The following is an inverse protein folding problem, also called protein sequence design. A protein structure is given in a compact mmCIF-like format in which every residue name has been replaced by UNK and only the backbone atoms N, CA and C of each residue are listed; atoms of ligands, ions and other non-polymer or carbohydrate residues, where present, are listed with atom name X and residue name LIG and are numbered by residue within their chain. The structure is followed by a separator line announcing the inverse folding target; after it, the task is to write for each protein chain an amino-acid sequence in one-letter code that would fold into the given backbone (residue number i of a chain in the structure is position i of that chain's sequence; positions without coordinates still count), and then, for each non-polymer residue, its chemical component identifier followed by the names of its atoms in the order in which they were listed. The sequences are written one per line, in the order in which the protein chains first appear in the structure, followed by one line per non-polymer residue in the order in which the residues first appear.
data_IF_856778212783
#
_entry.id   IF_856778212783
#
_cell.length_a   1.000
_cell.length_b   1.000
_cell.length_c   1.000
_cell.angle_alpha   90.00
_cell.angle_beta   90.00
_cell.angle_gamma   90.00
#
_symmetry.space_group_name_H-M   'P 1'
#
loop_
_entity.id
_entity.type
_entity.pdbx_description
1 polymer ?
#
# COMPACT_ATOMS: atom_id res chain seq x y z
N UNK A 1 13.28 -65.23 -39.70
CA UNK A 1 14.48 -64.57 -38.58
C UNK A 1 14.26 -63.05 -38.48
N UNK A 2 13.63 -62.89 -37.34
CA UNK A 2 13.99 -61.77 -36.04
C UNK A 2 12.89 -60.21 -37.22
N UNK A 3 11.89 -60.08 -36.81
CA UNK A 3 11.27 -58.94 -36.28
C UNK A 3 11.21 -58.25 -34.91
N UNK A 4 11.49 -57.42 -34.90
CA UNK A 4 11.25 -56.24 -33.46
C UNK A 4 12.52 -55.13 -33.37
N UNK A 5 11.99 -53.99 -33.52
CA UNK A 5 11.95 -52.80 -32.70
C UNK A 5 12.62 -52.87 -31.07
N UNK A 6 13.46 -51.58 -31.27
CA UNK A 6 12.78 -50.13 -30.48
C UNK A 6 13.05 -49.21 -31.06
N UNK A 7 13.44 -48.23 -31.14
CA UNK A 7 13.85 -46.75 -30.95
C UNK A 7 12.96 -46.46 -29.39
N UNK A 8 13.95 -46.30 -28.60
CA UNK A 8 13.81 -45.80 -27.38
C UNK A 8 13.63 -43.71 -27.41
N UNK A 9 12.65 -43.85 -27.72
CA UNK A 9 12.10 -42.69 -27.65
C UNK A 9 12.13 -41.47 -26.13
N UNK A 10 13.13 -40.78 -26.06
CA UNK A 10 13.49 -39.58 -25.13
C UNK A 10 12.44 -38.95 -24.82
N UNK A 11 11.23 -39.51 -23.89
CA UNK A 11 10.48 -38.64 -23.79
C UNK A 11 10.66 -37.69 -22.65
N UNK A 12 11.77 -36.69 -22.72
CA UNK A 12 11.84 -35.39 -21.52
C UNK A 12 10.62 -35.18 -21.24
N UNK A 13 9.53 -35.58 -20.34
CA UNK A 13 8.86 -35.19 -20.21
C UNK A 13 9.02 -33.77 -19.09
N UNK A 14 9.01 -32.77 -19.76
CA UNK A 14 8.96 -31.48 -19.22
C UNK A 14 8.01 -31.24 -17.95
N UNK A 15 8.68 -31.99 -16.70
CA UNK A 15 7.49 -31.89 -15.52
C UNK A 15 7.04 -30.26 -15.38
N UNK A 16 6.51 -29.99 -15.42
CA UNK A 16 5.96 -28.57 -15.34
C UNK A 16 5.49 -28.78 -13.84
N UNK A 17 6.68 -28.10 -13.24
CA UNK A 17 6.41 -28.13 -11.62
C UNK A 17 5.11 -26.77 -11.48
N UNK A 18 4.05 -27.25 -11.00
CA UNK A 18 2.96 -27.04 -10.67
C UNK A 18 3.30 -26.44 -9.25
N UNK A 19 3.31 -24.90 -9.06
CA UNK A 19 4.12 -24.36 -8.04
C UNK A 19 3.27 -25.04 -6.20
N UNK A 20 4.08 -25.74 -5.61
CA UNK A 20 3.30 -25.91 -4.63
C UNK A 20 3.33 -25.14 -3.68
N UNK A 21 1.27 -24.69 -3.63
CA UNK A 21 0.75 -23.45 -2.63
C UNK A 21 1.13 -24.21 -1.40
N UNK A 22 1.45 -23.33 -0.40
CA UNK A 22 1.49 -23.70 1.14
C UNK A 22 -0.36 -23.88 2.04
N UNK A 23 -0.59 -25.35 1.91
CA UNK A 23 -1.99 -25.83 2.00
C UNK A 23 -2.42 -25.09 3.76
N UNK A 24 -1.11 -24.85 4.66
CA UNK A 24 -2.36 -24.34 5.62
C UNK A 24 -2.82 -22.74 5.47
N UNK A 25 -2.47 -21.82 4.50
CA UNK A 25 -2.57 -20.67 4.18
C UNK A 25 -4.70 -21.19 3.05
N UNK A 26 -4.71 -22.01 2.82
CA UNK A 26 -5.71 -22.70 1.68
C UNK A 26 -7.16 -21.81 2.25
N UNK A 27 -7.63 -22.08 3.73
CA UNK A 27 -8.59 -21.91 3.97
C UNK A 27 -8.39 -20.26 4.00
N UNK A 28 -7.26 -19.35 4.61
CA UNK A 28 -7.41 -18.60 4.57
C UNK A 28 -7.39 -17.46 3.18
N UNK A 29 -6.40 -18.04 2.00
CA UNK A 29 -6.54 -17.86 0.97
C UNK A 29 -8.21 -18.11 0.11
N UNK A 30 -9.03 -19.07 0.38
CA UNK A 30 -10.67 -18.86 0.43
C UNK A 30 -11.46 -17.74 0.74
N UNK A 31 -11.12 -17.46 2.10
CA UNK A 31 -11.69 -16.60 2.99
C UNK A 31 -11.64 -15.25 1.93
N UNK A 32 -10.49 -15.39 1.72
CA UNK A 32 -10.18 -14.07 1.40
C UNK A 32 -10.32 -13.47 -0.08
N UNK A 33 -10.66 -14.57 -0.90
CA UNK A 33 -11.09 -14.08 -2.13
C UNK A 33 -12.71 -14.11 -2.26
N UNK A 34 -13.66 -14.79 -1.12
CA UNK A 34 -14.95 -14.69 -0.91
C UNK A 34 -15.10 -13.11 0.04
N UNK A 35 -14.36 -12.62 0.59
CA UNK A 35 -14.70 -11.21 1.00
C UNK A 35 -14.15 -10.26 0.10
N UNK A 36 -13.29 -10.52 -0.92
CA UNK A 36 -13.09 -9.54 -1.63
C UNK A 36 -13.37 -9.99 -3.26
N UNK A 37 -14.75 -10.78 -3.36
CA UNK A 37 -15.63 -10.97 -4.48
C UNK A 37 -15.14 -11.44 -5.34
N UNK A 38 -13.69 -12.55 -5.25
CA UNK A 38 -12.40 -12.37 -6.14
C UNK A 38 -12.98 -14.08 -7.22
N UNK A 39 -13.01 -14.34 -8.42
CA UNK A 39 -13.38 -14.91 -9.50
C UNK A 39 -12.30 -14.97 -10.38
N UNK A 40 -11.41 -16.15 -10.34
CA UNK A 40 -10.41 -16.25 -11.34
C UNK A 40 -10.90 -17.26 -12.68
N UNK A 41 -10.20 -17.39 -13.70
CA UNK A 41 -10.20 -18.54 -14.85
C UNK A 41 -9.08 -19.54 -13.67
N UNK A 42 -8.88 -20.52 -14.28
CA UNK A 42 -8.18 -21.88 -14.02
C UNK A 42 -6.68 -21.43 -14.14
N UNK A 43 -6.33 -20.64 -15.52
CA UNK A 43 -4.87 -19.97 -15.72
C UNK A 43 -5.12 -18.99 -14.60
N UNK A 44 -5.15 -17.87 -14.48
CA UNK A 44 -4.87 -16.75 -13.82
C UNK A 44 -5.19 -17.08 -11.84
N UNK A 45 -5.70 -18.24 -11.17
CA UNK A 45 -6.31 -18.45 -9.88
C UNK A 45 -4.45 -18.53 -9.23
N UNK A 46 -4.00 -19.21 -9.81
CA UNK A 46 -2.29 -19.75 -9.55
C UNK A 46 -1.59 -18.79 -9.12
N UNK A 47 -1.28 -17.61 -10.11
CA UNK A 47 -0.48 -16.33 -10.35
C UNK A 47 -1.01 -15.54 -9.03
N UNK A 48 -1.98 -15.80 -8.65
CA UNK A 48 -2.94 -14.86 -8.12
C UNK A 48 -2.70 -14.90 -7.00
N UNK A 49 -2.81 -16.55 -6.66
CA UNK A 49 -2.47 -17.21 -5.26
C UNK A 49 -0.92 -16.87 -4.90
N UNK A 50 -0.05 -17.25 -5.98
CA UNK A 50 1.35 -17.05 -5.37
C UNK A 50 1.79 -15.45 -5.00
N UNK A 51 1.41 -14.53 -5.77
CA UNK A 51 1.04 -13.13 -5.27
C UNK A 51 0.54 -13.02 -3.55
N UNK A 52 -0.52 -13.33 -3.67
CA UNK A 52 -1.41 -13.31 -2.72
C UNK A 52 -0.06 -13.77 -1.42
N UNK A 53 0.39 -15.27 -1.54
CA UNK A 53 0.89 -15.81 -0.65
C UNK A 53 2.42 -14.87 -0.04
N UNK A 54 2.74 -14.71 -1.16
CA UNK A 54 4.19 -13.83 -0.77
C UNK A 54 3.89 -12.80 0.19
N UNK A 55 2.55 -11.74 -0.40
CA UNK A 55 2.37 -10.78 0.56
C UNK A 55 1.83 -11.20 1.55
N UNK A 56 1.26 -12.50 1.76
CA UNK A 56 0.99 -12.61 3.47
C UNK A 56 2.96 -13.17 4.26
N UNK A 57 3.21 -13.93 3.90
CA UNK A 57 4.64 -14.01 4.43
C UNK A 57 5.05 -12.54 4.46
N UNK A 58 5.32 -11.49 4.01
CA UNK A 58 5.94 -10.42 3.79
C UNK A 58 4.83 -9.70 5.19
N UNK A 59 4.02 -10.02 5.23
CA UNK A 59 2.83 -9.12 6.18
C UNK A 59 3.77 -9.50 7.79
N UNK A 60 3.38 -11.08 7.46
CA UNK A 60 3.38 -11.86 8.70
C UNK A 60 5.14 -11.63 9.51
N UNK A 61 6.39 -11.22 8.95
CA UNK A 61 7.52 -10.96 9.17
C UNK A 61 7.63 -9.58 9.75
N UNK A 62 7.23 -8.80 9.25
CA UNK A 62 7.08 -7.17 9.15
C UNK A 62 6.47 -7.32 11.09
N UNK A 63 5.21 -7.67 11.00
CA UNK A 63 4.34 -7.91 12.14
C UNK A 63 5.23 -8.49 13.33
N UNK A 64 5.94 -9.64 13.00
CA UNK A 64 6.77 -10.51 14.03
C UNK A 64 7.73 -9.04 14.24
N UNK A 65 8.54 -8.47 13.78
CA UNK A 65 9.31 -6.91 14.10
C UNK A 65 9.09 -6.37 14.99
N UNK A 66 7.67 -5.72 14.33
CA UNK A 66 6.82 -4.69 15.21
C UNK A 66 6.97 -5.18 16.23
N UNK A 67 6.57 -6.81 16.72
CA UNK A 67 6.21 -6.94 18.05
C UNK A 67 7.72 -6.69 18.92
N UNK A 68 8.63 -7.17 18.24
CA UNK A 68 10.04 -6.16 18.80
C UNK A 68 10.36 -5.23 18.52
N UNK A 69 9.82 -3.55 18.58
CA UNK A 69 9.98 -2.98 18.66
C UNK A 69 10.78 -2.03 17.45
N UNK A 70 10.97 -3.11 16.36
CA UNK A 70 11.39 -2.73 15.02
C UNK A 70 11.52 -1.53 14.15
N UNK A 71 9.82 -1.83 14.39
CA UNK A 71 8.91 -0.98 13.27
C UNK A 71 7.75 -0.10 14.37
N UNK A 72 7.35 1.29 14.18
CA UNK A 72 6.31 2.37 14.61
C UNK A 72 4.91 1.51 13.83
N UNK A 73 4.99 0.89 13.22
CA UNK A 73 3.42 0.65 11.92
C UNK A 73 3.40 -1.21 11.96
N UNK A 74 1.98 -1.48 12.12
CA UNK A 74 1.52 -2.96 11.32
C UNK A 74 1.12 -2.80 10.27
N UNK A 75 1.22 -4.11 9.67
CA UNK A 75 0.61 -4.32 8.38
C UNK A 75 -0.52 -5.43 8.62
N UNK A 76 -1.59 -5.66 7.07
CA UNK A 76 -2.66 -6.06 7.42
C UNK A 76 -3.02 -6.60 5.93
N UNK A 77 -3.13 -7.95 5.36
CA UNK A 77 -4.03 -8.01 4.35
C UNK A 77 -4.98 -7.31 4.11
N UNK A 78 -5.48 -6.93 2.92
CA UNK A 78 -6.37 -6.12 2.10
C UNK A 78 -7.02 -6.31 0.94
N UNK A 79 -7.71 -6.08 0.15
CA UNK A 79 -8.12 -5.93 -1.50
C UNK A 79 -7.21 -6.13 -2.10
N UNK A 80 -5.86 -5.34 -2.12
CA UNK A 80 -4.50 -5.19 -2.58
C UNK A 80 -3.61 -6.45 -2.86
N UNK A 81 -4.14 -7.66 -2.13
CA UNK A 81 -3.37 -8.83 -1.37
C UNK A 81 -3.22 -9.54 -2.76
N UNK A 82 -3.51 -9.75 -3.90
CA UNK A 82 -3.93 -10.17 -5.54
C UNK A 82 -3.38 -9.22 -6.81
N UNK A 83 -3.29 -7.86 -6.38
CA UNK A 83 -3.15 -7.38 -7.49
C UNK A 83 -1.75 -6.88 -8.34
N UNK A 84 -1.64 -6.21 -9.55
CA UNK A 84 -0.63 -5.74 -9.98
C UNK A 84 -1.42 -4.15 -10.61
N UNK A 85 -0.91 -3.08 -10.63
CA UNK A 85 -1.42 -2.04 -10.74
C UNK A 85 -1.65 -1.16 -12.27
N UNK A 86 -3.14 -0.95 -12.08
CA UNK A 86 -3.82 -0.03 -13.24
C UNK A 86 -4.92 0.64 -12.11
N UNK A 87 -4.87 2.09 -12.37
CA UNK A 87 -6.06 2.82 -11.97
C UNK A 87 -6.03 3.90 -13.28
N UNK A 88 -7.59 3.37 -13.75
CA UNK A 88 -7.73 4.67 -15.08
C UNK A 88 -8.66 6.11 -14.43
N UNK A 89 -8.33 6.90 -14.34
CA UNK A 89 -9.02 8.36 -14.14
C UNK A 89 -10.61 8.53 -14.88
N UNK A 90 -11.52 8.98 -14.80
CA UNK A 90 -13.43 8.53 -14.90
C UNK A 90 -13.74 10.20 -14.79
N UNK A 91 -13.91 10.89 -15.93
CA UNK A 91 -14.78 12.51 -15.89
C UNK A 91 -15.59 12.52 -15.27
N UNK A 92 -16.70 10.81 -15.55
CA UNK A 92 -17.58 10.89 -15.01
C UNK A 92 -18.35 11.13 -13.50
N UNK A 93 -16.92 10.85 -12.59
CA UNK A 93 -16.69 10.79 -11.19
C UNK A 93 -16.49 12.26 -10.49
N UNK A 94 -16.06 13.18 -12.21
CA UNK A 94 -15.72 14.85 -11.16
C UNK A 94 -16.78 15.11 -10.19
N UNK A 95 -16.60 15.78 -9.60
CA UNK A 95 -17.92 16.44 -8.54
C UNK A 95 -17.62 17.91 -8.14
N UNK A 96 -16.25 18.40 -8.59
CA UNK A 96 -16.54 19.62 -7.88
C UNK A 96 -15.33 20.29 -9.48
N UNK A 97 -16.14 21.96 -9.53
CA UNK A 97 -15.21 23.13 -9.79
C UNK A 97 -14.11 23.73 -9.66
N UNK A 98 -12.67 23.65 -9.58
CA UNK A 98 -11.81 24.41 -9.33
C UNK A 98 -11.64 25.50 -10.24
N UNK A 99 -11.67 27.17 -9.14
CA UNK A 99 -11.65 28.06 -9.91
C UNK A 99 -10.31 29.13 -9.68
N UNK A 100 -8.74 27.60 -9.09
CA UNK A 100 -7.76 28.08 -8.91
C UNK A 100 -7.20 27.50 -7.47
N UNK A 101 -5.89 27.55 -7.22
CA UNK A 101 -5.38 26.57 -6.42
C UNK A 101 -4.21 27.49 -5.87
N UNK A 102 -3.90 27.42 -4.16
CA UNK A 102 -2.45 28.06 -3.52
C UNK A 102 -1.70 26.86 -3.38
N UNK A 103 -0.55 26.76 -4.02
CA UNK A 103 0.03 26.26 -3.32
C UNK A 103 1.29 26.26 -1.85
N UNK A 104 1.33 25.19 -1.44
CA UNK A 104 1.98 25.16 -0.01
C UNK A 104 3.73 25.20 -0.59
N UNK A 105 4.08 26.19 0.40
CA UNK A 105 5.73 26.30 0.02
C UNK A 105 6.28 24.76 0.04
N UNK A 106 7.06 24.02 -1.12
CA UNK A 106 7.58 22.94 -1.05
C UNK A 106 8.67 22.36 -0.10
N UNK A 107 8.28 20.95 -0.05
CA UNK A 107 9.30 20.53 1.25
C UNK A 107 9.37 21.05 2.52
N UNK A 108 8.55 22.08 3.22
CA UNK A 108 7.99 22.83 3.84
C UNK A 108 7.39 22.21 4.75
N UNK A 109 7.23 21.31 5.69
CA UNK A 109 6.77 20.74 6.89
C UNK A 109 6.12 21.35 7.89
N UNK A 110 6.76 22.65 8.36
CA UNK A 110 6.09 23.95 9.14
C UNK A 110 4.99 24.72 7.98
N UNK A 111 5.25 24.95 6.90
CA UNK A 111 4.26 25.48 5.83
C UNK A 111 3.35 24.57 5.87
N UNK A 112 3.11 23.36 5.61
CA UNK A 112 2.26 22.37 5.56
C UNK A 112 1.02 22.52 6.97
N UNK A 113 1.90 22.80 7.94
CA UNK A 113 1.20 22.73 9.57
C UNK A 113 0.40 23.84 9.35
N UNK A 114 1.10 24.62 8.96
CA UNK A 114 0.14 26.34 9.21
C UNK A 114 -1.02 26.11 8.22
N UNK A 115 -0.90 25.57 7.01
CA UNK A 115 -2.05 25.40 6.49
C UNK A 115 -3.20 24.38 6.88
N UNK A 116 -3.01 23.74 7.19
CA UNK A 116 -3.68 22.63 7.65
C UNK A 116 -4.34 22.99 9.13
N UNK A 117 -3.80 23.88 9.80
CA UNK A 117 -4.23 24.52 10.91
C UNK A 117 -5.57 25.83 10.12
N UNK A 118 -4.88 26.61 9.13
CA UNK A 118 -5.29 27.89 9.17
C UNK A 118 -6.67 27.79 8.00
N UNK A 119 -6.29 26.64 7.30
CA UNK A 119 -7.42 26.48 5.81
C UNK A 119 -8.36 25.24 6.01
N UNK A 120 -7.59 24.21 6.82
CA UNK A 120 -8.63 22.75 6.84
C UNK A 120 -7.52 21.58 6.02
N UNK A 121 -8.29 20.79 5.33
CA UNK A 121 -7.91 19.68 4.76
C UNK A 121 -6.49 20.33 3.76
N UNK A 122 -5.65 19.54 3.15
CA UNK A 122 -4.72 20.21 2.02
C UNK A 122 -4.51 18.50 1.42
N UNK A 123 -4.68 19.04 0.19
CA UNK A 123 -4.52 17.98 -0.55
C UNK A 123 -2.84 17.98 -0.97
N UNK A 124 -2.03 16.22 -1.12
CA UNK A 124 -0.78 16.60 -1.08
C UNK A 124 -0.43 15.17 -1.90
N UNK A 125 0.68 15.11 -2.48
CA UNK A 125 1.29 13.93 -3.15
C UNK A 125 2.42 13.40 -2.13
N UNK A 126 2.41 11.62 -2.43
CA UNK A 126 3.70 11.39 -1.33
C UNK A 126 4.16 10.38 -2.32
N UNK A 127 4.79 9.67 -1.71
CA UNK A 127 5.73 8.37 -1.91
C UNK A 127 5.14 7.17 -1.19
N UNK A 128 4.21 6.39 -1.82
CA UNK A 128 3.39 5.42 -1.62
C UNK A 128 3.79 4.00 -2.50
N UNK A 129 4.93 3.87 -3.52
CA UNK A 129 4.86 2.58 -4.21
C UNK A 129 5.83 1.34 -3.17
N UNK A 130 5.52 1.43 -1.72
CA UNK A 130 6.12 0.81 -1.33
C UNK A 130 5.18 -0.11 -0.61
N UNK A 131 5.68 -2.00 -0.54
CA UNK A 131 4.99 -2.91 -0.16
C UNK A 131 3.97 -2.44 1.28
N UNK A 132 5.51 -1.73 2.39
CA UNK A 132 4.63 -1.59 3.39
C UNK A 132 3.38 -0.15 3.93
N UNK A 133 3.47 0.30 2.86
CA UNK A 133 2.30 1.21 2.50
C UNK A 133 0.77 1.07 1.92
N UNK A 134 1.24 -0.38 1.09
CA UNK A 134 0.13 -1.29 0.42
C UNK A 134 -0.60 -1.64 1.52
N UNK A 135 0.37 -2.32 2.25
CA UNK A 135 -0.07 -2.90 3.35
C UNK A 135 -0.33 -2.42 4.82
N UNK A 136 -0.10 -1.04 4.97
CA UNK A 136 -0.56 -0.21 6.16
C UNK A 136 -1.52 -0.64 6.97
N UNK A 137 -1.41 -0.93 8.04
CA UNK A 137 -2.62 -1.10 9.19
C UNK A 137 -3.11 0.34 10.16
N UNK A 138 -1.70 0.07 10.54
CA UNK A 138 -2.05 1.03 12.04
C UNK A 138 -0.59 1.44 12.81
N UNK A 139 -0.55 2.62 13.85
CA UNK A 139 0.47 3.11 13.94
C UNK A 139 1.15 4.08 13.67
N UNK A 140 2.43 4.73 13.54
CA UNK A 140 2.92 6.10 12.96
C UNK A 140 3.74 5.32 11.68
N UNK A 141 3.29 5.54 10.47
CA UNK A 141 4.04 4.95 9.45
C UNK A 141 5.31 5.53 8.96
N UNK A 142 6.78 4.61 9.21
CA UNK A 142 8.05 5.25 8.75
C UNK A 142 8.32 4.30 7.77
N UNK A 143 9.29 4.34 6.28
CA UNK A 143 9.29 3.78 5.46
C UNK A 143 11.06 4.25 5.48
N UNK A 144 12.25 3.74 5.77
CA UNK A 144 13.16 4.05 5.65
C UNK A 144 13.90 3.77 4.38
N UNK A 145 13.36 3.76 3.08
CA UNK A 145 13.33 3.62 1.93
C UNK A 145 12.15 4.49 0.93
N UNK A 146 11.45 5.21 1.59
CA UNK A 146 10.47 6.80 1.20
C UNK A 146 10.98 7.39 0.34
N UNK A 147 11.31 8.00 -0.69
CA UNK A 147 11.66 8.83 -1.11
C UNK A 147 10.28 10.46 -1.25
N UNK A 148 11.44 11.23 -0.46
CA UNK A 148 11.03 12.66 -0.71
C UNK A 148 10.46 13.58 -2.12
N UNK A 149 10.71 13.08 -2.89
CA UNK A 149 10.53 13.10 -4.59
C UNK A 149 10.30 12.82 -5.03
N UNK A 150 10.13 11.27 -5.57
CA UNK A 150 9.27 10.48 -6.43
C UNK A 150 8.10 10.50 -5.93
N UNK A 151 7.26 11.08 -5.94
CA UNK A 151 5.75 11.24 -5.83
C UNK A 151 4.91 9.90 -6.84
N UNK A 152 3.66 9.08 -6.37
CA UNK A 152 3.32 8.78 -6.85
C UNK A 152 1.72 8.21 -6.58
N UNK A 153 1.37 9.10 -5.34
CA UNK A 153 -0.24 9.08 -4.95
C UNK A 153 -0.33 10.38 -4.47
N UNK A 154 -1.70 10.58 -4.76
CA UNK A 154 -2.23 11.95 -3.89
C UNK A 154 -3.34 11.01 -3.06
N UNK A 155 -3.25 12.01 -1.95
CA UNK A 155 -3.77 12.19 -0.92
C UNK A 155 -4.16 13.02 0.06
N UNK A 156 -4.90 13.18 1.26
CA UNK A 156 -5.30 14.43 1.76
C UNK A 156 -4.98 14.71 3.08
N UNK A 157 -3.89 15.91 3.45
CA UNK A 157 -3.98 15.53 5.20
C UNK A 157 -4.69 16.38 5.74
N UNK A 158 -5.78 15.77 6.64
CA UNK A 158 -6.73 16.04 7.40
C UNK A 158 -6.22 16.63 8.60
N UNK A 159 -5.17 16.41 9.37
CA UNK A 159 -4.59 16.96 10.45
C UNK A 159 -3.18 16.52 10.70
N UNK A 160 -2.97 16.49 12.58
CA UNK A 160 -1.94 16.15 12.71
C UNK A 160 -1.81 16.28 14.04
N UNK A 161 -0.68 15.61 14.78
CA UNK A 161 -0.63 15.11 16.07
C UNK A 161 0.53 14.64 16.58
N UNK A 162 0.17 13.91 18.08
CA UNK A 162 1.73 13.22 18.64
C UNK A 162 0.97 11.82 19.32
N UNK A 163 1.74 11.15 20.07
CA UNK A 163 1.44 10.03 20.57
C UNK A 163 2.43 9.46 21.85
N UNK A 164 1.97 9.38 22.45
CA UNK A 164 2.44 9.55 24.30
C UNK A 164 3.63 10.48 25.04
N UNK A 165 4.30 10.37 25.97
CA UNK A 165 4.82 11.52 26.64
C UNK A 165 5.63 12.18 26.11
N UNK A 166 6.55 12.00 24.94
CA UNK A 166 7.37 12.15 24.76
C UNK A 166 7.51 12.92 22.86
N UNK A 167 7.25 14.07 23.02
CA UNK A 167 7.19 14.64 21.75
C UNK A 167 8.05 14.58 20.29
N UNK A 168 9.44 14.53 20.15
CA UNK A 168 10.02 14.33 19.61
C UNK A 168 10.36 12.80 18.50
N UNK A 169 9.70 11.62 18.45
CA UNK A 169 9.23 10.06 17.80
C UNK A 169 8.25 10.08 17.61
N UNK A 170 7.38 10.72 18.03
CA UNK A 170 5.61 10.51 18.16
C UNK A 170 4.71 11.14 17.46
N UNK A 171 5.69 12.41 16.47
CA UNK A 171 4.79 13.32 15.51
C UNK A 171 3.95 12.86 14.56
N UNK A 172 3.20 12.91 13.81
CA UNK A 172 2.25 12.53 12.51
C UNK A 172 1.43 13.43 11.85
N UNK A 173 1.56 13.30 10.79
CA UNK A 173 0.24 13.78 9.75
C UNK A 173 -1.00 12.82 9.78
N UNK A 174 -1.79 13.38 9.78
CA UNK A 174 -3.03 12.01 9.83
C UNK A 174 -3.64 12.79 8.74
N UNK A 175 -3.54 11.46 7.80
CA UNK A 175 -3.63 11.36 6.53
C UNK A 175 -4.88 10.42 5.94
N UNK A 176 -6.28 11.12 5.29
CA UNK A 176 -7.37 10.44 4.39
C UNK A 176 -6.18 10.17 3.38
N UNK A 177 -6.83 8.15 3.12
CA UNK A 177 -6.32 7.52 1.86
C UNK A 177 -7.86 7.20 1.00
N UNK A 178 -7.66 6.98 -0.25
CA UNK A 178 -8.81 6.71 -0.98
C UNK A 178 -8.92 5.28 -1.56
N UNK A 179 -8.08 4.38 -0.61
CA UNK A 179 -7.82 2.83 -1.18
C UNK A 179 -9.48 2.42 -0.14
N UNK A 180 -10.19 2.67 0.34
CA UNK A 180 -11.63 2.34 0.71
C UNK A 180 -11.60 2.19 2.32
N UNK A 181 -12.22 2.26 3.34
CA UNK A 181 -12.23 2.18 4.51
C UNK A 181 -11.66 0.57 5.27
N UNK A 182 -11.10 -0.34 4.42
CA UNK A 182 -10.43 -1.75 5.22
C UNK A 182 -9.00 -1.51 5.05
N UNK A 183 -8.64 -0.68 4.07
CA UNK A 183 -7.19 -0.29 4.75
C UNK A 183 -6.63 0.65 5.21
N UNK A 184 -5.80 0.61 5.80
CA UNK A 184 -5.18 1.24 7.57
C UNK A 184 -6.22 1.00 8.31
N UNK A 185 -6.15 2.48 9.40
CA UNK A 185 -6.83 2.72 10.36
C UNK A 185 -8.50 3.44 9.78
N UNK A 186 -9.57 2.22 9.11
CA UNK A 186 -10.46 2.66 8.58
C UNK A 186 -10.52 4.24 7.66
N UNK A 187 -9.41 3.50 6.56
CA UNK A 187 -9.10 4.31 5.20
C UNK A 187 -7.64 5.83 6.12
N UNK A 188 -7.40 5.79 6.64
CA UNK A 188 -6.69 6.39 7.23
C UNK A 188 -5.65 6.21 7.63
N UNK A 189 -4.09 7.06 7.69
CA UNK A 189 -2.61 6.26 7.67
C UNK A 189 -2.27 7.91 8.73
N UNK A 190 -1.12 7.37 9.69
CA UNK A 190 -0.49 8.78 10.67
C UNK A 190 0.84 8.65 9.93
N UNK A 191 1.02 9.45 8.79
CA UNK A 191 2.55 9.72 8.41
C UNK A 191 3.34 10.06 9.48
N UNK A 192 4.51 9.87 9.82
CA UNK A 192 5.90 10.59 10.32
C UNK A 192 5.96 11.96 10.12
N UNK A 193 5.48 13.13 10.69
CA UNK A 193 6.13 14.41 10.57
C UNK A 193 6.91 14.89 11.73
N UNK A 194 7.82 15.92 10.53
CA UNK A 194 8.68 16.48 11.20
C UNK A 194 10.18 15.74 10.73
N UNK A 195 10.43 14.56 10.08
CA UNK A 195 10.92 13.24 9.40
C UNK A 195 11.50 13.94 8.93
N UNK A 196 11.97 14.82 7.77
CA UNK A 196 12.73 15.24 6.74
C UNK A 196 11.96 15.08 5.68
N UNK A 197 11.03 15.98 5.78
CA UNK A 197 9.54 15.72 4.85
C UNK A 197 9.35 13.79 3.90
N UNK A 198 8.88 13.17 5.02
CA UNK A 198 9.43 12.11 5.22
C UNK A 198 7.97 11.66 3.89
N UNK A 199 8.71 10.45 3.15
CA UNK A 199 7.95 10.53 2.21
C UNK A 199 7.17 11.44 1.08
N UNK A 200 7.76 12.78 1.19
CA UNK A 200 8.08 13.94 0.76
C UNK A 200 6.09 14.50 0.38
N UNK A 201 5.78 14.31 1.68
CA UNK A 201 4.29 14.50 2.47
C UNK A 201 4.30 16.26 1.68
N UNK A 202 5.27 16.85 1.95
CA UNK A 202 5.12 18.06 1.82
C UNK A 202 6.06 18.80 0.70
N UNK A 203 6.40 18.18 -0.36
CA UNK A 203 6.95 18.28 -1.34
C UNK A 203 5.97 18.71 -2.52
N UNK A 204 4.69 18.23 -2.73
CA UNK A 204 3.69 18.67 -3.65
C UNK A 204 2.24 19.21 -2.70
N UNK A 205 1.84 19.59 -2.10
CA UNK A 205 0.55 20.15 -0.76
C UNK A 205 0.40 21.55 -1.81
N UNK A 206 -1.27 21.31 -1.58
CA UNK A 206 -1.97 22.66 -2.41
C UNK A 206 -3.22 22.31 -1.86
N UNK A 207 -3.77 23.59 -1.86
CA UNK A 207 -5.46 23.61 -1.58
C UNK A 207 -6.53 24.48 -2.37
N UNK A 208 -7.73 24.23 -2.96
CA UNK A 208 -8.43 24.68 -3.64
C UNK A 208 -8.58 26.12 -3.72
N UNK A 209 -8.90 27.38 -3.98
CA UNK A 209 -9.44 28.42 -4.01
C UNK A 209 -10.80 28.37 -4.14
N UNK A 210 -12.09 28.79 -3.13
CA UNK A 210 -13.34 28.80 -3.68
C UNK A 210 -14.32 30.02 -3.16
#
# INVERSE_FOLDING_TARGET
MNLSLVLAAFCLGIASAVPKFDQNLDTKWYQWKATHRRLYGANEEGWRRAVWEKNMKMIELHNGEYSQGKHGFTMAMNAFGDMDEICKYRPENSVANDTGFTVVAPGKEKALMKAVATVGPISVAMDAGHSSFQFYKSGIYFEPDCSSKNLDHGVLVVGYGFEGANSNNSKYWLVKNSWGPEWGSNGYVKIAKDKNNHCGIATAASYPNV
#
